data_IF_128375069370
#
_entry.id   IF_128375069370
#
_cell.length_a   1.000
_cell.length_b   1.000
_cell.length_c   1.000
_cell.angle_alpha   90.00
_cell.angle_beta   90.00
_cell.angle_gamma   90.00
#
_symmetry.space_group_name_H-M   'P 1'
#
loop_
_entity.id
_entity.type
_entity.pdbx_description
1 polymer ?
#
# COMPACT_ATOMS: atom_id res chain seq x y z
N UNK A 1 -9.29 13.86 7.63
CA UNK A 1 -9.73 12.55 6.75
C UNK A 1 -10.51 11.75 7.70
N UNK A 2 -12.00 11.37 7.40
CA UNK A 2 -12.60 10.37 8.29
C UNK A 2 -11.89 9.06 7.64
N UNK A 3 -12.09 8.13 8.46
CA UNK A 3 -12.11 6.78 7.86
C UNK A 3 -13.54 6.59 8.40
N UNK A 4 -13.77 5.29 7.42
CA UNK A 4 -15.13 4.82 7.85
C UNK A 4 -14.21 3.65 8.06
N UNK A 5 -14.37 2.88 9.11
CA UNK A 5 -14.51 1.72 9.75
C UNK A 5 -15.68 0.87 8.90
N UNK A 6 -15.92 0.52 7.97
CA UNK A 6 -16.70 0.12 7.42
C UNK A 6 -16.45 -1.25 6.85
N UNK A 7 -17.07 -2.31 7.07
CA UNK A 7 -17.05 -3.32 6.55
C UNK A 7 -17.82 -3.52 4.59
N UNK A 8 -16.58 -2.79 4.28
CA UNK A 8 -16.71 -2.57 2.70
C UNK A 8 -16.80 -4.34 2.23
N UNK A 9 -18.16 -4.42 1.15
CA UNK A 9 -17.92 -5.53 0.35
C UNK A 9 -16.65 -5.44 -0.57
N UNK A 10 -16.53 -6.65 -1.35
CA UNK A 10 -15.51 -6.90 -1.92
C UNK A 10 -15.76 -5.78 -3.62
N UNK A 11 -17.05 -5.67 -3.85
CA UNK A 11 -16.94 -5.06 -5.08
C UNK A 11 -17.34 -3.59 -4.85
N UNK A 12 -17.64 -3.08 -3.44
CA UNK A 12 -17.77 -1.41 -2.88
C UNK A 12 -15.83 -1.41 -2.89
N UNK A 13 -14.88 -2.26 -2.61
CA UNK A 13 -13.30 -1.72 -2.42
C UNK A 13 -12.73 -2.18 -3.89
N UNK A 14 -13.60 -2.94 -4.43
CA UNK A 14 -12.80 -2.85 -6.30
C UNK A 14 -13.35 -1.51 -6.88
N UNK A 15 -14.51 -1.36 -6.52
CA UNK A 15 -15.27 0.23 -7.07
C UNK A 15 -14.41 0.85 -6.99
N UNK A 16 -13.51 1.35 -5.72
CA UNK A 16 -12.83 2.29 -4.90
C UNK A 16 -11.60 2.35 -5.53
N UNK A 17 -10.92 1.11 -5.24
CA UNK A 17 -9.67 0.92 -6.27
C UNK A 17 -9.57 1.68 -7.50
N UNK A 18 -10.97 1.20 -8.42
CA UNK A 18 -10.18 1.41 -9.68
C UNK A 18 -10.65 2.76 -10.35
N UNK A 19 -11.64 3.57 -9.17
CA UNK A 19 -11.73 5.01 -9.38
C UNK A 19 -10.53 5.89 -9.02
N UNK A 20 -9.85 5.65 -8.05
CA UNK A 20 -8.88 5.85 -7.82
C UNK A 20 -7.53 5.83 -8.21
N UNK A 21 -7.28 4.64 -8.64
CA UNK A 21 -6.70 4.22 -10.02
C UNK A 21 -6.76 5.06 -11.05
N UNK A 22 -7.83 5.09 -11.45
CA UNK A 22 -8.41 6.13 -12.60
C UNK A 22 -7.60 7.73 -12.62
N UNK A 23 -7.62 8.12 -11.23
CA UNK A 23 -7.63 9.41 -11.17
C UNK A 23 -6.19 9.73 -10.89
N UNK A 24 -5.31 8.86 -10.91
CA UNK A 24 -4.16 8.64 -10.50
C UNK A 24 -2.99 8.81 -11.59
N UNK A 25 -2.24 9.73 -11.89
CA UNK A 25 -1.38 9.94 -13.45
C UNK A 25 -0.56 9.20 -13.37
N UNK A 26 -0.14 8.18 -12.67
CA UNK A 26 1.25 7.25 -13.00
C UNK A 26 0.15 5.92 -13.12
N UNK A 27 -0.68 5.37 -12.00
CA UNK A 27 -1.58 4.44 -12.51
C UNK A 27 -2.19 4.06 -13.12
N UNK A 28 -2.91 4.93 -13.68
CA UNK A 28 -4.04 5.07 -14.78
C UNK A 28 -3.56 4.68 -16.60
N UNK A 29 -2.11 4.87 -16.25
CA UNK A 29 -1.60 4.15 -17.50
C UNK A 29 -1.37 2.42 -17.41
N UNK A 30 -1.78 2.12 -16.73
CA UNK A 30 -1.25 0.36 -16.37
C UNK A 30 -2.72 -0.03 -16.77
N UNK A 31 -2.70 -1.36 -17.80
CA UNK A 31 -3.96 -1.95 -18.17
C UNK A 31 -4.60 -2.30 -17.00
N UNK A 32 -5.84 -1.99 -17.09
CA UNK A 32 -6.99 -1.91 -15.84
C UNK A 32 -7.13 -3.62 -15.36
N UNK A 33 -7.72 -4.61 -16.77
CA UNK A 33 -7.81 -5.71 -15.87
C UNK A 33 -6.45 -6.65 -15.47
N UNK A 34 -5.56 -6.48 -15.64
CA UNK A 34 -4.17 -7.02 -15.26
C UNK A 34 -3.59 -6.25 -14.22
N UNK A 35 -3.75 -5.05 -13.67
CA UNK A 35 -3.52 -4.73 -12.42
C UNK A 35 -4.61 -4.89 -11.47
N UNK A 36 -5.94 -4.68 -11.59
CA UNK A 36 -6.80 -5.37 -10.83
C UNK A 36 -6.48 -6.74 -10.59
N UNK A 37 -6.29 -7.31 -11.13
CA UNK A 37 -5.72 -9.13 -10.92
C UNK A 37 -4.53 -9.11 -10.17
N UNK A 38 -3.43 -8.37 -10.36
CA UNK A 38 -2.05 -8.61 -9.94
C UNK A 38 -2.22 -7.60 -8.46
N UNK A 39 -2.76 -6.60 -8.32
CA UNK A 39 -2.13 -5.72 -7.53
C UNK A 39 -3.65 -5.38 -6.37
N UNK A 40 -4.53 -5.74 -6.92
CA UNK A 40 -6.05 -5.34 -6.19
C UNK A 40 -6.52 -6.16 -5.25
N UNK A 41 -7.08 -6.93 -6.86
CA UNK A 41 -7.90 -7.91 -5.91
C UNK A 41 -7.02 -9.31 -4.38
N UNK A 42 -5.95 -9.53 -4.68
CA UNK A 42 -5.10 -9.77 -3.80
C UNK A 42 -5.32 -9.33 -2.58
N UNK A 43 -4.81 -8.25 -2.35
CA UNK A 43 -4.67 -7.52 -0.88
C UNK A 43 -6.30 -7.37 -0.69
N UNK A 44 -7.18 -7.44 -1.63
CA UNK A 44 -8.77 -7.48 -1.31
C UNK A 44 -8.97 -8.80 -0.24
N UNK A 45 -8.74 -10.02 -0.92
CA UNK A 45 -8.64 -11.11 -0.61
C UNK A 45 -7.95 -11.31 0.70
N UNK A 46 -6.88 -10.62 0.60
CA UNK A 46 -5.87 -10.57 2.00
C UNK A 46 -6.57 -10.04 3.26
N UNK A 47 -7.46 -9.24 3.15
CA UNK A 47 -7.72 -8.10 3.94
C UNK A 47 -6.42 -7.45 4.23
N UNK A 48 -5.79 -7.03 3.31
CA UNK A 48 -4.45 -6.09 3.64
C UNK A 48 -4.46 -4.92 2.51
N UNK A 49 -5.42 -3.93 2.85
CA UNK A 49 -5.79 -2.84 1.92
C UNK A 49 -6.47 -1.90 2.90
N UNK A 50 -6.39 -0.90 2.63
CA UNK A 50 -6.79 0.41 3.39
C UNK A 50 -6.82 1.35 2.74
N UNK A 51 -8.35 1.64 3.19
CA UNK A 51 -9.39 3.02 1.70
C UNK A 51 -9.14 4.10 3.27
N UNK A 52 -9.20 5.54 2.51
CA UNK A 52 -9.67 6.62 3.16
C UNK A 52 -10.45 7.59 2.41
N UNK A 53 -11.75 7.74 3.17
CA UNK A 53 -13.03 7.94 2.79
C UNK A 53 -13.48 9.02 3.41
N UNK A 54 -14.35 10.13 2.70
CA UNK A 54 -14.92 10.76 3.23
C UNK A 54 -15.97 11.03 3.99
N UNK A 55 -16.90 12.07 4.95
CA UNK A 55 -18.22 11.62 5.31
C UNK A 55 -19.11 11.27 4.31
N UNK A 56 -19.04 11.59 3.04
CA UNK A 56 -20.43 11.23 2.30
C UNK A 56 -19.84 10.03 1.71
N UNK A 57 -18.80 9.23 1.57
CA UNK A 57 -18.69 7.94 1.46
C UNK A 57 -17.37 8.37 -0.23
N UNK A 58 -16.90 9.12 -0.23
CA UNK A 58 -16.12 8.96 -1.35
C UNK A 58 -14.67 9.18 -0.80
N UNK A 59 -13.97 7.49 -1.71
CA UNK A 59 -12.46 7.70 -1.61
C UNK A 59 -11.44 8.39 -2.27
N UNK A 60 -10.64 8.66 -1.34
CA UNK A 60 -9.81 9.67 -1.65
C UNK A 60 -8.02 8.80 -1.56
N UNK A 61 -7.79 7.92 -1.45
CA UNK A 61 -6.78 7.67 -0.80
C UNK A 61 -6.67 5.62 -0.81
N UNK A 62 -6.17 5.18 -1.59
CA UNK A 62 -5.81 3.64 -0.59
C UNK A 62 -4.35 3.51 -0.65
N UNK A 63 -4.27 2.63 0.56
CA UNK A 63 -2.72 1.73 0.31
C UNK A 63 -2.93 0.30 0.50
N UNK A 64 -2.03 -0.76 0.06
CA UNK A 64 -1.73 -1.85 0.13
C UNK A 64 -0.95 -2.62 0.28
N UNK A 65 -0.63 -3.45 1.24
CA UNK A 65 0.65 -4.02 1.67
C UNK A 65 0.47 -5.77 1.63
N UNK A 66 1.74 -6.28 1.64
CA UNK A 66 2.23 -7.85 1.74
C UNK A 66 3.32 -8.12 3.21
N UNK A 67 2.91 -9.01 3.40
CA UNK A 67 3.84 -10.15 4.25
C UNK A 67 4.79 -10.80 3.74
N UNK A 68 6.19 -10.27 3.47
CA UNK A 68 7.21 -10.78 2.35
C UNK A 68 8.16 -12.11 3.16
N UNK A 69 8.24 -12.95 2.86
CA UNK A 69 9.57 -13.58 3.12
C UNK A 69 10.64 -12.76 2.64
N UNK A 70 11.89 -13.34 3.45
CA UNK A 70 13.26 -12.51 3.38
C UNK A 70 13.50 -12.22 1.72
N UNK A 71 13.50 -14.14 0.99
CA UNK A 71 13.69 -14.62 0.15
C UNK A 71 13.08 -13.30 -1.54
N UNK A 72 11.78 -13.34 -1.01
CA UNK A 72 10.62 -12.39 -2.38
C UNK A 72 11.10 -11.21 -1.61
N UNK A 73 11.57 -10.93 -0.70
CA UNK A 73 11.14 -9.12 -0.10
C UNK A 73 12.47 -8.96 -1.30
N UNK A 74 13.88 -9.44 -1.34
CA UNK A 74 15.04 -9.34 -1.60
C UNK A 74 14.78 -9.19 -3.12
N UNK A 75 14.16 -10.42 -3.72
CA UNK A 75 13.79 -10.75 -5.06
C UNK A 75 13.33 -9.51 -5.71
N UNK A 76 12.02 -8.49 -4.92
CA UNK A 76 11.04 -7.61 -5.81
C UNK A 76 11.71 -6.61 -5.41
N UNK A 77 12.89 -6.26 -4.38
CA UNK A 77 13.82 -4.55 -4.49
C UNK A 77 14.61 -5.06 -5.51
N UNK A 78 15.40 -6.80 -5.79
CA UNK A 78 16.13 -6.46 -7.30
C UNK A 78 15.58 -6.08 -8.55
N UNK A 79 14.33 -6.94 -8.41
CA UNK A 79 13.68 -6.91 -9.96
C UNK A 79 12.55 -5.90 -9.93
N UNK A 80 12.13 -5.94 -9.28
CA UNK A 80 10.92 -4.86 -9.02
C UNK A 80 9.29 -5.61 -9.80
N UNK A 81 9.30 -7.07 -9.75
CA UNK A 81 8.55 -7.39 -10.31
C UNK A 81 7.48 -7.39 -9.45
N UNK A 82 6.10 -7.40 -9.90
CA UNK A 82 4.27 -7.97 -9.37
C UNK A 82 5.11 -9.14 -8.31
N UNK A 83 4.03 -9.18 -7.14
CA UNK A 83 3.82 -10.43 -6.35
C UNK A 83 2.98 -11.36 -6.98
N UNK A 84 3.14 -12.52 -6.92
CA UNK A 84 2.13 -13.99 -7.19
C UNK A 84 1.30 -13.90 -5.88
N UNK A 85 -0.22 -14.14 -6.10
CA UNK A 85 -1.49 -14.02 -5.34
C UNK A 85 -0.57 -14.96 -4.38
N UNK A 86 0.34 -15.60 -4.07
CA UNK A 86 0.77 -16.73 -2.40
C UNK A 86 1.97 -15.63 -2.08
N UNK A 87 2.40 -15.05 -2.75
CA UNK A 87 3.68 -13.76 -2.18
C UNK A 87 2.82 -12.85 -0.91
N UNK A 88 1.69 -12.54 -1.47
CA UNK A 88 0.91 -11.64 -0.34
C UNK A 88 1.09 -11.92 1.28
N UNK A 89 1.14 -13.08 1.58
CA UNK A 89 1.19 -13.76 2.92
C UNK A 89 2.55 -14.65 2.61
N UNK A 90 3.31 -14.39 2.54
CA UNK A 90 4.68 -15.29 2.39
C UNK A 90 5.50 -15.15 3.70
N UNK A 91 5.68 -13.94 4.50
CA UNK A 91 6.60 -14.17 5.66
C UNK A 91 6.29 -13.21 6.46
N UNK A 92 7.29 -12.72 7.14
CA UNK A 92 7.00 -11.63 8.14
C UNK A 92 7.56 -9.78 8.01
N UNK A 93 8.04 -9.59 6.75
CA UNK A 93 8.25 -8.57 6.34
C UNK A 93 7.68 -7.78 6.10
N UNK A 94 6.65 -6.61 6.32
CA UNK A 94 5.97 -5.92 5.44
C UNK A 94 6.56 -5.19 4.73
N UNK A 95 5.74 -4.82 3.37
CA UNK A 95 6.04 -4.67 2.52
C UNK A 95 4.99 -3.50 1.83
N UNK A 96 4.92 -2.10 1.52
CA UNK A 96 4.08 -1.50 1.06
C UNK A 96 3.78 -1.65 -0.50
N UNK A 97 3.02 -1.84 -0.99
CA UNK A 97 2.89 -2.77 -2.27
C UNK A 97 2.23 -1.41 -3.22
N UNK A 98 1.48 -0.33 -2.68
CA UNK A 98 1.20 0.64 -3.64
C UNK A 98 0.65 1.69 -2.81
N UNK A 99 0.25 2.65 -3.12
CA UNK A 99 0.32 3.73 -2.41
C UNK A 99 -0.84 4.98 -3.39
N UNK A 100 -1.97 5.33 -3.38
CA UNK A 100 -2.36 5.68 -4.52
C UNK A 100 -3.98 6.63 -3.36
N UNK A 101 -3.34 8.33 -3.82
CA UNK A 101 -3.71 9.32 -2.64
C UNK A 101 -3.51 10.76 -4.19
N UNK A 102 -4.42 10.07 -5.28
CA UNK A 102 -5.16 11.45 -6.40
C UNK A 102 -5.19 12.54 -5.43
N UNK A 103 -5.90 12.57 -4.45
CA UNK A 103 -5.91 14.32 -4.05
C UNK A 103 -5.16 15.10 -2.82
N UNK A 104 -3.87 14.45 -2.77
CA UNK A 104 -3.19 14.76 -2.22
C UNK A 104 -2.92 14.79 -0.95
N UNK A 105 -3.35 14.05 -0.63
CA UNK A 105 -3.99 13.46 0.94
C UNK A 105 -2.79 12.40 1.67
N UNK A 106 -1.61 12.14 0.88
CA UNK A 106 -0.90 10.92 1.23
C UNK A 106 0.33 11.55 2.27
N UNK A 107 0.44 12.38 2.73
CA UNK A 107 0.96 12.67 4.57
C UNK A 107 0.24 12.23 5.15
N UNK A 108 -1.33 12.48 5.17
CA UNK A 108 -2.29 12.12 6.32
C UNK A 108 -2.37 10.57 6.21
N UNK A 109 -2.53 9.81 4.96
CA UNK A 109 -2.42 8.52 4.95
C UNK A 109 -1.19 7.76 5.62
N UNK A 110 0.11 8.54 5.17
CA UNK A 110 1.10 7.87 5.93
C UNK A 110 0.93 7.78 7.62
N UNK A 111 0.65 9.13 7.99
CA UNK A 111 0.48 9.53 9.28
C UNK A 111 -0.38 8.26 9.97
N UNK A 112 -1.29 8.15 9.52
CA UNK A 112 -2.42 7.27 10.31
C UNK A 112 -2.07 5.77 9.74
N UNK A 113 -0.92 5.48 8.98
CA UNK A 113 -0.24 4.20 8.88
C UNK A 113 0.51 3.60 9.87
N UNK A 114 1.61 4.72 10.44
CA UNK A 114 2.80 4.68 11.19
C UNK A 114 1.80 5.12 12.27
N UNK A 115 0.64 5.63 12.94
CA UNK A 115 0.03 5.63 14.41
C UNK A 115 -0.44 4.53 14.36
N UNK A 116 -1.17 4.35 13.51
CA UNK A 116 -2.91 3.36 14.07
C UNK A 116 -2.67 1.92 13.95
N UNK A 117 -1.73 1.63 12.07
CA UNK A 117 -2.67 0.44 11.39
C UNK A 117 -0.65 -0.04 12.22
N UNK A 118 0.20 0.58 11.76
CA UNK A 118 1.59 0.05 12.19
C UNK A 118 2.42 0.38 13.07
N UNK A 119 1.95 0.76 14.03
CA UNK A 119 3.06 1.65 14.94
C UNK A 119 4.30 1.01 15.56
N UNK A 120 4.47 -0.22 15.65
CA UNK A 120 5.43 -1.28 16.14
C UNK A 120 6.22 -1.54 14.94
N UNK A 121 6.12 -1.57 13.73
CA UNK A 121 6.49 -2.26 12.72
C UNK A 121 7.66 -1.61 11.78
N UNK A 122 8.72 -2.00 11.12
CA UNK A 122 9.19 -1.43 10.10
C UNK A 122 8.86 -2.37 8.50
N UNK A 123 8.92 -1.36 7.63
CA UNK A 123 8.09 -1.62 6.51
C UNK A 123 8.99 -0.79 5.21
N UNK A 124 9.33 -1.58 3.73
CA UNK A 124 9.69 -1.05 3.06
C UNK A 124 8.87 -1.23 1.46
N UNK A 125 9.37 -0.15 0.73
CA UNK A 125 8.48 0.25 -0.54
C UNK A 125 9.44 0.41 -1.83
N UNK A 126 9.05 -0.02 -2.88
CA UNK A 126 10.01 0.71 -4.11
C UNK A 126 9.30 1.58 -4.34
N UNK A 127 10.41 2.69 -4.83
CA UNK A 127 9.73 3.75 -5.80
C UNK A 127 10.37 3.74 -7.04
N UNK A 128 9.37 3.97 -8.19
CA UNK A 128 9.93 3.25 -9.19
C UNK A 128 9.92 4.63 -10.39
N UNK A 129 10.80 5.18 -11.43
CA UNK A 129 10.89 5.63 -12.38
C UNK A 129 10.20 5.18 -13.45
N UNK A 130 9.45 6.62 -14.49
CA UNK A 130 8.18 6.81 -15.75
C UNK A 130 8.74 5.10 -16.21
N UNK A 131 9.57 4.71 -16.53
CA UNK A 131 9.68 3.72 -16.99
C UNK A 131 9.54 2.19 -16.67
N UNK A 132 9.06 2.16 -15.31
CA UNK A 132 8.67 1.26 -14.61
C UNK A 132 10.10 0.58 -14.07
N UNK A 133 11.25 1.24 -14.12
CA UNK A 133 12.91 0.75 -13.79
C UNK A 133 12.51 0.80 -11.87
N UNK A 134 13.29 0.80 -11.15
CA UNK A 134 13.63 1.04 -9.58
C UNK A 134 14.09 2.20 -9.71
N UNK A 135 13.96 3.20 -9.08
CA UNK A 135 14.46 4.49 -8.48
C UNK A 135 15.29 4.01 -6.88
N UNK A 136 14.89 3.75 -6.14
CA UNK A 136 14.92 3.45 -4.35
C UNK A 136 14.13 2.53 -4.10
N UNK A 137 14.65 2.27 -2.65
CA UNK A 137 14.08 1.51 -1.50
C UNK A 137 13.58 2.18 -0.80
N UNK A 138 12.59 2.61 -0.34
CA UNK A 138 11.84 3.18 0.71
C UNK A 138 11.78 2.24 1.92
N UNK A 139 12.56 3.31 3.05
CA UNK A 139 12.43 2.12 4.21
C UNK A 139 10.81 3.25 5.46
N UNK A 140 10.51 2.69 5.70
CA UNK A 140 9.46 3.12 6.51
C UNK A 140 9.43 2.65 8.27
N UNK A 141 9.03 3.51 9.40
CA UNK A 141 9.20 3.04 10.24
C UNK A 141 7.76 3.66 11.16
N UNK A 142 7.44 2.77 11.80
CA UNK A 142 6.22 3.47 12.83
C UNK A 142 6.30 4.26 13.77
N UNK A 143 5.28 4.98 14.57
CA UNK A 143 5.48 6.09 15.67
C UNK A 143 6.19 5.18 16.61
N UNK A 144 5.94 4.20 17.20
CA UNK A 144 6.90 3.53 18.70
C UNK A 144 8.49 3.17 18.05
N UNK A 145 8.93 2.44 17.09
CA UNK A 145 10.22 2.42 16.13
C UNK A 145 10.76 3.67 16.41
N UNK A 146 10.45 4.90 15.74
CA UNK A 146 10.56 5.73 15.96
C UNK A 146 11.30 6.64 17.01
N UNK A 147 10.29 6.64 18.02
CA UNK A 147 10.66 7.07 19.39
C UNK A 147 11.91 5.82 20.49
N UNK A 148 11.55 4.48 19.85
CA UNK A 148 12.43 3.20 20.85
C UNK A 148 13.80 4.21 20.05
N UNK A 149 14.11 4.63 18.95
CA UNK A 149 15.34 4.43 18.40
C UNK A 149 15.32 6.10 18.75
N UNK A 150 14.92 7.00 19.29
CA UNK A 150 15.26 8.03 20.34
C UNK A 150 15.63 8.30 21.29
N UNK A 151 15.01 7.50 22.14
CA UNK A 151 15.32 7.03 23.70
C UNK A 151 16.96 6.73 23.51
N UNK A 152 16.70 5.28 22.87
CA UNK A 152 18.08 4.24 22.63
C UNK A 152 19.31 5.34 22.12
N UNK A 153 19.45 6.41 22.27
CA UNK A 153 20.53 7.31 21.81
C UNK A 153 20.90 7.78 23.25
#
# INVERSE_FOLDING_TARGET
>A
MAELSLNLDEYTKVGFALELLAQSRYHKQYPVGDYLCSEILPPIWANQIRFYVTAEGVPTAMVTWAWLSSEVEQEVHKMGRALTEDEWRSGDRLFFNDWIAPYGNIRSAMQDIAVNVFPNHTATSIRRNKDGSIRKINYWKGIAVRQQQEVGL
#
